data_IF_527457515486
#
_entry.id   IF_527457515486
#
_cell.length_a   1.000
_cell.length_b   1.000
_cell.length_c   1.000
_cell.angle_alpha   90.00
_cell.angle_beta   90.00
_cell.angle_gamma   90.00
#
_symmetry.space_group_name_H-M   'P 1'
#
loop_
_entity.id
_entity.type
_entity.pdbx_description
1 polymer ?
#
# COMPACT_ATOMS: atom_id res chain seq x y z
N UNK A 1 5.08 -2.64 -29.23
CA UNK A 1 5.37 -1.84 -28.33
C UNK A 1 4.18 -1.37 -27.58
N UNK A 2 3.69 -2.53 -26.85
CA UNK A 2 2.69 -2.26 -25.72
C UNK A 2 2.17 -1.34 -25.29
N UNK A 3 1.14 -0.18 -25.65
CA UNK A 3 0.50 1.03 -24.57
C UNK A 3 0.59 0.39 -23.23
N UNK A 4 1.24 0.78 -22.05
CA UNK A 4 0.80 -0.05 -20.74
C UNK A 4 -0.54 0.56 -20.86
N UNK A 5 -1.52 -0.18 -19.73
CA UNK A 5 -2.78 0.37 -19.52
C UNK A 5 -2.77 1.34 -18.48
N UNK A 6 -1.93 2.26 -18.02
CA UNK A 6 -1.54 3.37 -17.24
C UNK A 6 -1.78 4.10 -18.28
N UNK A 7 -1.15 3.83 -19.27
CA UNK A 7 -0.85 4.82 -20.48
C UNK A 7 -2.26 5.80 -21.13
N UNK A 8 -3.18 4.62 -21.47
CA UNK A 8 -4.56 4.80 -22.20
C UNK A 8 -4.94 5.28 -20.76
N UNK A 9 -5.24 5.17 -19.77
CA UNK A 9 -6.19 6.07 -18.63
C UNK A 9 -5.43 7.60 -18.74
N UNK A 10 -4.06 7.66 -18.73
CA UNK A 10 -3.94 8.94 -18.31
C UNK A 10 -3.99 9.62 -19.56
N UNK A 11 -4.36 9.32 -20.97
CA UNK A 11 -4.49 10.14 -22.23
C UNK A 11 -5.95 10.05 -22.02
N UNK A 12 -6.48 9.01 -21.41
CA UNK A 12 -7.84 9.25 -21.37
C UNK A 12 -8.52 10.84 -20.55
N UNK A 13 -7.76 10.89 -19.31
CA UNK A 13 -7.74 11.80 -17.80
C UNK A 13 -7.50 12.92 -18.42
N UNK A 14 -6.47 13.05 -19.34
CA UNK A 14 -5.72 14.53 -19.74
C UNK A 14 -7.06 14.69 -21.05
N UNK A 15 -7.54 14.03 -21.61
CA UNK A 15 -8.78 14.38 -22.93
C UNK A 15 -9.99 14.76 -22.15
N UNK A 16 -10.03 14.10 -21.02
CA UNK A 16 -11.40 14.30 -20.49
C UNK A 16 -11.02 15.77 -19.41
N UNK A 17 -9.67 16.06 -19.11
CA UNK A 17 -9.63 17.24 -18.75
C UNK A 17 -9.38 18.59 -19.94
N UNK A 18 -9.33 18.24 -20.70
CA UNK A 18 -9.53 19.29 -21.74
C UNK A 18 -10.93 20.10 -22.19
N UNK A 19 -11.99 19.79 -21.25
CA UNK A 19 -13.08 20.15 -21.95
C UNK A 19 -13.52 20.19 -23.04
N UNK A 20 -13.47 18.86 -23.51
CA UNK A 20 -13.65 18.80 -25.42
C UNK A 20 -15.42 18.63 -25.19
N UNK A 21 -15.67 19.95 -25.76
CA UNK A 21 -17.36 20.29 -26.10
C UNK A 21 -17.69 19.22 -27.16
N UNK A 22 -16.55 18.41 -27.51
CA UNK A 22 -16.92 17.29 -28.57
C UNK A 22 -17.64 15.94 -28.02
N UNK A 23 -18.71 14.99 -28.51
CA UNK A 23 -17.86 13.89 -28.03
C UNK A 23 -17.13 12.79 -28.67
N UNK A 24 -16.94 12.64 -26.79
CA UNK A 24 -15.63 11.77 -26.60
C UNK A 24 -16.19 10.16 -26.45
N UNK A 25 -15.37 9.04 -27.37
CA UNK A 25 -15.87 8.21 -27.20
C UNK A 25 -14.50 7.26 -26.60
N UNK A 26 -14.63 6.35 -25.63
CA UNK A 26 -14.24 5.43 -25.13
C UNK A 26 -14.46 4.21 -24.53
N UNK A 27 -13.57 2.85 -25.57
CA UNK A 27 -14.10 1.71 -25.04
C UNK A 27 -12.94 0.83 -24.21
N UNK A 28 -13.13 0.47 -23.48
CA UNK A 28 -12.86 -0.14 -22.12
C UNK A 28 -13.04 -1.42 -22.23
N UNK A 29 -12.27 -2.71 -21.96
CA UNK A 29 -11.78 -4.25 -21.87
C UNK A 29 -12.35 -4.18 -20.47
N UNK A 30 -13.31 -4.83 -20.30
CA UNK A 30 -13.49 -5.24 -18.84
C UNK A 30 -12.57 -6.17 -18.14
N UNK A 31 -11.89 -5.65 -17.10
CA UNK A 31 -10.86 -6.72 -16.87
C UNK A 31 -10.99 -7.41 -15.44
N UNK A 32 -12.56 -7.79 -14.94
CA UNK A 32 -13.14 -8.32 -14.58
C UNK A 32 -13.39 -9.97 -15.25
N UNK A 33 -13.27 -9.84 -16.26
CA UNK A 33 -13.31 -11.00 -16.98
C UNK A 33 -12.48 -11.30 -17.49
N UNK A 34 -11.25 -10.76 -17.43
CA UNK A 34 -9.73 -10.62 -18.07
C UNK A 34 -8.74 -11.26 -16.88
N UNK A 35 -9.04 -11.20 -15.57
CA UNK A 35 -8.21 -11.56 -14.79
C UNK A 35 -9.04 -12.71 -13.62
N UNK A 36 -9.21 -13.89 -13.61
CA UNK A 36 -9.05 -15.00 -13.17
C UNK A 36 -9.45 -14.70 -11.61
N UNK A 37 -10.56 -15.12 -11.37
CA UNK A 37 -10.95 -15.58 -9.96
C UNK A 37 -10.17 -15.94 -8.94
N UNK A 38 -9.34 -15.05 -8.22
CA UNK A 38 -7.99 -15.48 -7.40
C UNK A 38 -8.48 -16.36 -6.38
N UNK A 39 -7.77 -17.63 -6.68
CA UNK A 39 -7.61 -19.04 -5.87
C UNK A 39 -7.28 -18.82 -4.27
N UNK A 40 -8.35 -18.47 -3.73
CA UNK A 40 -7.66 -18.06 -2.53
C UNK A 40 -7.08 -18.36 -1.29
N UNK A 41 -7.85 -20.15 -1.53
CA UNK A 41 -7.50 -21.40 -0.99
C UNK A 41 -5.49 -21.71 -1.30
N UNK A 42 -5.55 -21.63 -2.24
CA UNK A 42 -3.90 -21.66 -2.57
C UNK A 42 -2.94 -20.97 -2.30
N UNK A 43 -3.42 -19.63 -2.03
CA UNK A 43 -2.62 -18.50 -1.69
C UNK A 43 -2.30 -18.61 -0.23
N UNK A 44 -3.65 -19.22 0.97
CA UNK A 44 -3.61 -19.05 2.01
C UNK A 44 -2.59 -20.40 2.58
N UNK A 45 -2.58 -21.62 1.36
CA UNK A 45 -2.09 -22.53 1.81
C UNK A 45 -0.54 -22.28 1.48
N UNK A 46 -0.21 -21.34 0.39
CA UNK A 46 1.08 -21.15 0.23
C UNK A 46 2.00 -20.40 1.04
N UNK A 47 0.98 -19.56 2.08
CA UNK A 47 1.34 -18.58 3.29
C UNK A 47 1.69 -19.37 4.15
N UNK A 48 0.94 -20.40 4.38
CA UNK A 48 1.24 -21.68 5.79
C UNK A 48 2.33 -22.00 6.18
N UNK A 49 2.89 -22.48 4.07
CA UNK A 49 3.83 -23.34 4.24
C UNK A 49 5.07 -22.15 4.22
N UNK A 50 5.04 -21.44 3.65
CA UNK A 50 6.26 -20.48 3.44
C UNK A 50 6.69 -19.79 5.20
N UNK A 51 5.81 -19.56 6.22
CA UNK A 51 5.78 -18.88 7.87
C UNK A 51 6.41 -20.49 8.19
N UNK A 52 6.42 -21.64 7.82
CA UNK A 52 7.02 -23.23 8.50
C UNK A 52 8.33 -23.04 8.17
N UNK A 53 8.92 -22.16 7.49
CA UNK A 53 10.27 -21.71 7.18
C UNK A 53 11.34 -22.86 6.42
N UNK A 54 10.62 -23.63 5.10
CA UNK A 54 11.39 -23.68 3.88
C UNK A 54 12.53 -23.14 3.75
N UNK A 55 13.32 -23.38 4.53
CA UNK A 55 14.51 -22.95 4.00
C UNK A 55 16.08 -24.58 3.61
N UNK A 56 15.46 -25.94 3.62
CA UNK A 56 15.59 -26.60 3.40
C UNK A 56 15.07 -27.80 2.36
N UNK A 57 14.76 -27.01 1.07
CA UNK A 57 14.07 -28.14 0.04
C UNK A 57 15.14 -27.59 -1.23
N UNK A 58 16.35 -27.33 -0.97
CA UNK A 58 17.21 -26.79 -2.08
C UNK A 58 18.75 -27.42 -1.98
N UNK A 59 18.74 -28.54 -0.96
CA UNK A 59 20.20 -29.35 -1.12
C UNK A 59 20.07 -30.78 -1.28
N UNK A 60 18.99 -31.91 -1.24
CA UNK A 60 18.87 -33.24 -1.15
C UNK A 60 17.58 -33.33 -1.55
N UNK A 61 17.69 -33.76 -3.18
CA UNK A 61 17.79 -34.62 -4.20
C UNK A 61 17.89 -36.04 -3.51
N UNK A 62 17.00 -36.92 -3.05
CA UNK A 62 17.25 -38.25 -2.26
C UNK A 62 18.30 -39.22 -3.47
N UNK A 63 18.90 -40.20 -2.81
CA UNK A 63 18.61 -41.46 -3.29
C UNK A 63 18.15 -41.94 -2.37
N UNK A 64 16.88 -43.04 -1.90
CA UNK A 64 16.32 -43.95 -1.09
C UNK A 64 14.71 -43.80 -0.71
N UNK A 65 13.96 -44.34 -1.04
CA UNK A 65 12.60 -44.51 -0.73
C UNK A 65 12.40 -44.93 0.65
N UNK A 66 11.03 -44.00 1.24
CA UNK A 66 9.86 -44.89 1.69
C UNK A 66 10.14 -45.99 3.07
N UNK A 67 9.89 -46.31 4.11
CA UNK A 67 8.49 -45.97 4.52
C UNK A 67 8.90 -45.98 6.12
N UNK A 68 7.41 -45.73 6.68
CA UNK A 68 7.26 -46.05 8.10
C UNK A 68 7.88 -45.17 9.97
N UNK A 69 7.95 -44.05 9.80
CA UNK A 69 8.37 -43.44 10.83
C UNK A 69 8.09 -41.91 10.77
N UNK A 70 7.82 -41.10 9.72
CA UNK A 70 7.24 -40.42 9.44
C UNK A 70 5.64 -39.46 10.10
N UNK A 71 5.26 -40.59 10.39
CA UNK A 71 3.35 -40.51 11.24
C UNK A 71 3.02 -40.51 12.36
N UNK A 72 4.29 -40.99 13.33
CA UNK A 72 3.98 -40.67 14.83
C UNK A 72 4.58 -39.34 15.31
N UNK A 73 6.07 -38.95 15.03
CA UNK A 73 6.31 -38.03 15.52
C UNK A 73 5.97 -36.65 14.89
N UNK A 74 5.16 -36.30 13.53
CA UNK A 74 4.45 -35.26 13.44
C UNK A 74 3.39 -34.74 14.61
N UNK A 75 2.60 -36.03 14.60
CA UNK A 75 1.52 -35.69 15.71
C UNK A 75 1.52 -35.79 17.18
N UNK A 76 2.83 -36.21 17.75
CA UNK A 76 3.37 -35.64 19.03
C UNK A 76 3.94 -34.30 19.09
N UNK A 77 4.67 -33.77 18.04
CA UNK A 77 5.10 -32.50 17.58
C UNK A 77 4.08 -31.14 17.94
N UNK A 78 3.27 -31.58 16.51
CA UNK A 78 1.61 -30.81 16.69
C UNK A 78 1.02 -30.98 18.09
N UNK A 79 0.82 -32.16 18.78
CA UNK A 79 0.55 -31.83 20.07
C UNK A 79 1.41 -31.54 21.40
N UNK A 80 2.36 -31.40 21.49
CA UNK A 80 3.52 -30.70 22.21
C UNK A 80 3.34 -28.99 21.94
N UNK A 81 3.54 -28.84 20.50
CA UNK A 81 3.12 -27.44 20.11
C UNK A 81 1.73 -27.10 20.92
N UNK A 82 0.75 -27.35 20.58
CA UNK A 82 -0.63 -26.85 21.15
C UNK A 82 -0.74 -27.12 22.39
N UNK A 83 0.23 -27.75 23.35
CA UNK A 83 0.46 -28.11 24.65
C UNK A 83 1.19 -27.12 25.14
N UNK A 84 2.08 -26.36 24.49
CA UNK A 84 3.10 -24.90 24.95
C UNK A 84 2.78 -23.83 24.74
N UNK A 85 1.88 -23.76 23.27
CA UNK A 85 0.72 -22.70 22.75
C UNK A 85 -0.08 -23.22 23.43
N UNK A 86 -0.40 -22.41 24.63
CA UNK A 86 -1.97 -22.76 25.37
C UNK A 86 -2.90 -22.00 24.12
N UNK A 87 -4.38 -22.51 24.60
CA UNK A 87 -5.45 -22.48 23.93
C UNK A 87 -5.90 -21.10 24.18
N UNK A 88 -5.04 -19.79 24.53
CA UNK A 88 -5.55 -18.40 25.02
C UNK A 88 -4.34 -17.52 24.71
N UNK A 89 -3.40 -17.49 23.39
CA UNK A 89 -2.59 -16.63 22.74
C UNK A 89 -3.27 -16.55 21.60
N UNK A 90 -4.03 -16.48 21.01
CA UNK A 90 -4.72 -16.26 19.70
C UNK A 90 -5.54 -14.98 20.37
N UNK A 91 -5.14 -13.84 19.74
CA UNK A 91 -6.14 -12.44 19.86
C UNK A 91 -7.96 -13.11 18.75
N UNK A 92 -8.32 -12.35 19.53
CA UNK A 92 -10.17 -12.87 18.44
C UNK A 92 -10.24 -13.66 17.22
N UNK A 93 -8.90 -13.23 16.59
CA UNK A 93 -9.17 -13.90 15.40
C UNK A 93 -7.73 -15.16 14.48
N UNK A 94 -7.23 -15.17 15.77
CA UNK A 94 -6.06 -16.65 15.41
C UNK A 94 -5.19 -16.07 14.38
N UNK A 95 -4.67 -14.87 14.11
CA UNK A 95 -3.67 -14.56 13.27
C UNK A 95 -3.13 -13.49 14.02
N UNK A 96 -1.27 -13.39 14.02
CA UNK A 96 -0.46 -12.83 14.80
C UNK A 96 -0.77 -11.21 14.09
N UNK A 97 -0.63 -10.32 14.92
CA UNK A 97 -0.24 -9.13 14.51
C UNK A 97 0.87 -8.84 12.52
N UNK A 98 1.54 -9.18 13.26
CA UNK A 98 2.51 -8.93 12.19
C UNK A 98 2.62 -9.55 10.77
N UNK A 99 2.38 -10.85 10.85
CA UNK A 99 1.51 -11.41 9.36
C UNK A 99 -0.06 -11.04 8.81
N UNK A 100 -0.91 -10.41 9.51
CA UNK A 100 -2.04 -9.53 9.15
C UNK A 100 -1.29 -8.53 8.28
N UNK A 101 -0.41 -7.96 9.37
CA UNK A 101 0.24 -6.72 8.36
C UNK A 101 0.88 -6.90 7.03
N UNK A 102 1.75 -8.22 7.33
CA UNK A 102 2.76 -8.62 5.70
C UNK A 102 1.38 -9.25 4.55
N UNK A 103 0.51 -9.29 5.21
CA UNK A 103 -0.71 -10.32 4.41
C UNK A 103 -1.07 -8.76 3.47
N UNK A 104 -1.46 -7.80 4.67
CA UNK A 104 -2.16 -6.32 3.63
C UNK A 104 -1.18 -6.13 2.79
N UNK A 105 0.33 -5.34 3.47
CA UNK A 105 1.43 -4.95 2.51
C UNK A 105 1.36 -5.64 1.43
N UNK A 106 1.75 -7.46 1.36
CA UNK A 106 2.07 -7.62 0.03
C UNK A 106 0.71 -7.72 -0.44
N UNK A 107 -0.13 -8.20 -0.45
CA UNK A 107 -1.24 -8.05 -1.32
C UNK A 107 -2.71 -7.70 -1.68
N UNK A 108 -2.99 -6.82 -0.31
CA UNK A 108 -4.37 -6.40 -0.29
C UNK A 108 -3.61 -4.71 -0.64
N UNK A 109 -3.19 -3.74 -0.16
CA UNK A 109 -3.13 -2.20 -0.04
C UNK A 109 -2.59 -2.31 -1.65
N UNK A 110 -1.58 -3.19 -1.88
CA UNK A 110 -1.61 -2.83 -3.93
C UNK A 110 -2.23 -2.71 -4.20
N UNK A 111 -3.75 -3.80 -4.13
CA UNK A 111 -4.46 -3.85 -5.04
C UNK A 111 -5.51 -2.70 -4.78
N UNK A 112 -5.67 -2.82 -3.96
CA UNK A 112 -6.82 -1.09 -3.33
C UNK A 112 -6.12 0.03 -4.21
N UNK A 113 -4.21 0.42 -3.83
CA UNK A 113 -3.99 1.30 -4.56
C UNK A 113 -3.65 0.74 -6.55
N UNK A 114 -4.31 0.56 -7.00
CA UNK A 114 -3.59 0.26 -8.59
C UNK A 114 -4.41 0.75 -9.43
N UNK A 115 -3.80 1.79 -10.02
CA UNK A 115 -4.82 2.55 -11.25
C UNK A 115 -5.04 4.14 -10.65
N UNK A 116 -4.95 3.92 -9.03
CA UNK A 116 -5.13 5.31 -8.29
C UNK A 116 -4.10 6.16 -8.86
N UNK A 117 -3.09 5.62 -9.09
CA UNK A 117 -1.82 6.64 -9.13
C UNK A 117 -1.98 7.62 -10.83
N UNK A 118 -2.95 6.95 -11.74
CA UNK A 118 -3.45 7.59 -13.42
C UNK A 118 -4.95 8.31 -12.78
N UNK A 119 -5.00 8.78 -11.71
CA UNK A 119 -6.25 9.69 -11.55
C UNK A 119 -6.17 10.21 -10.41
N UNK A 120 -6.65 11.53 -10.51
CA UNK A 120 -6.74 12.94 -9.76
C UNK A 120 -8.19 12.61 -8.48
N UNK A 121 -7.45 12.15 -6.94
CA UNK A 121 -8.27 12.17 -6.10
C UNK A 121 -9.10 12.95 -5.53
N UNK A 122 -10.19 13.07 -5.33
CA UNK A 122 -10.28 14.13 -4.64
C UNK A 122 -10.12 14.25 -3.04
N UNK A 123 -10.13 15.30 -2.37
CA UNK A 123 -10.08 15.19 -1.26
C UNK A 123 -10.88 14.27 0.15
N UNK A 124 -12.04 14.23 -0.48
CA UNK A 124 -13.11 13.33 0.02
C UNK A 124 -12.61 11.89 -0.01
N UNK A 125 -12.15 11.44 -1.26
CA UNK A 125 -11.63 10.14 -1.37
C UNK A 125 -10.86 9.76 -0.72
N UNK A 126 -9.45 10.96 -0.99
CA UNK A 126 -8.32 10.22 -0.32
C UNK A 126 -9.03 10.23 1.11
N UNK A 127 -9.76 11.04 2.22
CA UNK A 127 -10.02 11.29 3.40
C UNK A 127 -10.67 9.39 3.59
N UNK A 128 -11.81 8.75 2.43
CA UNK A 128 -12.45 7.59 3.09
C UNK A 128 -11.08 6.64 2.48
N UNK A 129 -10.19 6.72 1.64
CA UNK A 129 -9.21 5.77 1.37
C UNK A 129 -8.14 5.91 2.78
N UNK A 130 -7.65 6.81 3.52
CA UNK A 130 -6.95 6.89 4.63
C UNK A 130 -7.97 6.11 5.85
N UNK A 131 -9.27 6.64 5.80
CA UNK A 131 -10.25 6.18 6.86
C UNK A 131 -10.72 3.91 7.03
N UNK A 132 -10.43 3.22 5.49
CA UNK A 132 -10.49 2.56 5.05
C UNK A 132 -8.97 1.66 5.67
N UNK A 133 -8.33 2.19 5.36
CA UNK A 133 -6.55 1.44 5.51
C UNK A 133 -6.69 1.73 6.96
N UNK A 134 -6.81 2.68 7.54
CA UNK A 134 -7.00 2.80 9.20
C UNK A 134 -7.71 1.85 9.81
N UNK A 135 -8.98 1.93 9.44
CA UNK A 135 -10.02 0.46 10.02
C UNK A 135 -9.19 -0.84 9.90
N UNK A 136 -8.78 -1.25 8.69
CA UNK A 136 -8.05 -2.32 8.90
C UNK A 136 -6.84 -2.81 9.23
N UNK A 137 -6.31 -1.61 9.58
CA UNK A 137 -4.61 -1.36 10.53
C UNK A 137 -5.19 -1.86 12.04
N UNK A 138 -6.21 -1.18 12.72
CA UNK A 138 -6.64 -1.53 13.85
C UNK A 138 -7.81 -3.00 14.11
N UNK A 139 -7.99 -3.62 13.04
CA UNK A 139 -8.33 -5.04 13.25
C UNK A 139 -7.26 -5.64 13.07
N UNK A 140 -6.16 -5.22 12.35
CA UNK A 140 -5.44 -6.50 12.27
C UNK A 140 -4.70 -5.93 13.80
N UNK A 141 -4.31 -5.26 14.40
CA UNK A 141 -3.73 -4.77 15.53
C UNK A 141 -5.14 -5.27 16.74
N UNK A 142 -5.86 -5.73 16.55
CA UNK A 142 -6.67 -5.72 17.50
C UNK A 142 -6.97 -4.33 18.63
N UNK A 143 -6.39 -2.85 17.72
CA UNK A 143 -6.95 -1.54 18.40
C UNK A 143 -8.33 -1.90 18.61
N UNK A 144 -9.05 -0.80 19.69
CA UNK A 144 -9.97 -0.39 19.90
C UNK A 144 -10.77 0.76 18.71
N UNK A 145 -11.66 0.24 17.85
CA UNK A 145 -12.25 1.91 17.02
C UNK A 145 -11.81 3.48 17.50
N UNK A 146 -11.53 3.86 19.08
CA UNK A 146 -11.77 4.84 19.39
C UNK A 146 -9.85 4.98 19.25
N UNK A 147 -9.22 4.07 19.04
CA UNK A 147 -7.62 4.02 18.93
C UNK A 147 -7.42 5.33 18.22
N UNK A 148 -6.42 6.72 18.95
CA UNK A 148 -6.43 7.51 17.60
C UNK A 148 -5.67 7.26 16.50
N UNK A 149 -5.54 7.87 16.00
CA UNK A 149 -5.49 7.28 14.27
C UNK A 149 -3.77 7.38 13.66
N UNK A 150 -3.04 8.43 14.88
CA UNK A 150 -1.71 8.84 14.73
C UNK A 150 -0.79 7.67 15.26
N UNK A 151 -1.41 6.95 16.53
CA UNK A 151 -0.99 5.86 16.98
C UNK A 151 -1.08 4.65 16.37
N UNK A 152 -2.11 4.46 15.74
CA UNK A 152 -2.17 3.00 14.76
C UNK A 152 -1.15 3.01 13.75
N UNK A 153 -0.65 4.04 13.37
CA UNK A 153 0.25 4.36 12.06
C UNK A 153 1.74 3.97 12.79
N UNK A 154 1.97 4.75 14.13
CA UNK A 154 3.28 4.71 15.19
C UNK A 154 3.17 3.09 15.35
N UNK A 155 2.02 2.47 15.72
CA UNK A 155 2.04 0.84 16.51
C UNK A 155 2.50 -0.27 15.16
N UNK A 156 1.12 0.18 13.96
CA UNK A 156 1.93 -0.83 13.10
C UNK A 156 3.34 -0.66 12.09
N UNK A 157 3.84 0.73 12.28
CA UNK A 157 4.96 1.49 11.47
C UNK A 157 4.76 1.25 10.29
N UNK A 158 3.57 1.62 9.96
CA UNK A 158 2.82 2.40 9.11
C UNK A 158 2.83 3.54 8.49
N UNK A 159 2.64 3.86 7.33
CA UNK A 159 2.42 5.43 6.61
C UNK A 159 0.69 5.43 5.93
N UNK A 160 0.93 6.56 5.86
CA UNK A 160 -0.82 6.97 5.57
C UNK A 160 -0.84 6.58 3.98
N UNK A 161 -1.96 5.78 3.56
CA UNK A 161 -2.24 5.34 2.14
C UNK A 161 -2.15 5.93 0.84
N UNK A 162 -2.33 7.83 1.56
CA UNK A 162 -2.02 8.86 0.50
C UNK A 162 -0.57 8.39 0.33
N UNK A 163 0.37 8.60 0.97
CA UNK A 163 1.57 8.20 0.76
C UNK A 163 2.19 7.70 -0.51
N UNK A 164 1.55 6.31 0.01
CA UNK A 164 1.81 5.38 -0.82
C UNK A 164 1.39 5.42 -2.30
N UNK A 165 0.02 6.02 -2.67
CA UNK A 165 -0.62 7.04 -3.31
C UNK A 165 0.66 7.47 -4.25
N UNK A 166 0.69 8.42 -3.59
CA UNK A 166 1.57 10.03 -3.86
C UNK A 166 3.10 9.40 -4.83
N UNK A 167 3.66 8.12 -3.96
CA UNK A 167 5.21 7.90 -4.17
C UNK A 167 5.24 6.84 -5.61
N UNK A 168 3.92 6.28 -5.86
CA UNK A 168 3.46 5.23 -7.14
C UNK A 168 2.96 6.66 -8.52
N UNK A 169 2.47 7.64 -7.94
CA UNK A 169 2.28 8.94 -8.83
C UNK A 169 3.92 9.62 -8.97
N UNK A 170 4.68 9.87 -8.37
CA UNK A 170 5.75 10.51 -8.49
C UNK A 170 6.96 9.09 -9.42
N UNK A 171 6.41 8.47 -9.12
CA UNK A 171 6.89 7.13 -9.58
C UNK A 171 6.80 7.10 -10.89
N UNK A 172 5.75 7.15 -11.43
CA UNK A 172 4.79 7.22 -12.52
C UNK A 172 5.63 8.32 -13.75
N UNK A 173 5.45 9.42 -12.64
CA UNK A 173 5.63 10.69 -13.59
C UNK A 173 7.46 10.51 -13.94
N UNK A 174 8.43 10.07 -12.97
CA UNK A 174 9.86 9.93 -13.41
C UNK A 174 10.06 8.78 -14.77
N UNK A 175 8.72 7.53 -15.23
CA UNK A 175 9.10 6.86 -15.87
C UNK A 175 8.93 7.44 -17.15
N UNK A 176 8.02 8.16 -17.37
CA UNK A 176 7.46 9.20 -18.28
C UNK A 176 8.89 10.35 -18.53
N UNK A 177 9.55 11.15 -17.66
CA UNK A 177 10.17 11.60 -18.03
C UNK A 177 11.75 11.03 -18.90
N UNK A 178 11.57 9.87 -18.04
CA UNK A 178 13.16 9.20 -18.30
C UNK A 178 12.84 8.75 -19.96
N UNK A 179 11.63 8.45 -20.36
CA UNK A 179 10.94 7.91 -21.72
C UNK A 179 11.19 8.80 -23.06
N UNK A 180 11.55 8.44 -24.07
CA UNK A 180 12.15 8.82 -25.16
C UNK A 180 10.24 8.87 -26.17
N UNK A 181 9.67 8.44 -25.33
CA UNK A 181 7.72 8.62 -25.82
C UNK A 181 6.91 9.34 -26.15
N UNK A 182 5.93 8.93 -26.44
CA UNK A 182 4.79 10.01 -27.02
C UNK A 182 4.33 10.41 -25.60
N UNK A 183 4.66 9.96 -24.28
CA UNK A 183 3.93 10.43 -22.90
C UNK A 183 4.69 11.60 -22.76
N UNK A 184 6.22 11.61 -22.79
CA UNK A 184 7.04 12.71 -22.90
C UNK A 184 6.09 13.99 -23.21
N UNK A 185 6.73 13.85 -24.71
CA UNK A 185 5.56 14.92 -25.36
C UNK A 185 4.95 15.19 -25.16
N UNK A 186 3.54 15.04 -24.52
CA UNK A 186 2.65 14.95 -23.78
C UNK A 186 2.86 15.75 -22.84
N UNK A 187 3.91 15.39 -21.71
CA UNK A 187 4.32 16.40 -20.47
C UNK A 187 4.61 17.43 -20.48
N UNK A 188 5.74 17.69 -21.66
CA UNK A 188 6.52 18.95 -22.30
C UNK A 188 5.26 19.62 -22.88
N UNK A 189 4.35 19.41 -23.17
CA UNK A 189 2.80 20.53 -24.01
C UNK A 189 2.40 20.51 -22.62
N UNK A 190 1.91 19.54 -21.94
CA UNK A 190 0.97 20.08 -21.02
C UNK A 190 1.32 21.02 -19.82
N UNK A 191 2.92 20.91 -19.31
CA UNK A 191 3.63 21.72 -18.42
C UNK A 191 3.44 22.88 -19.32
N UNK A 192 3.68 23.35 -20.57
CA UNK A 192 4.35 24.66 -21.35
C UNK A 192 2.75 25.14 -21.28
N UNK A 193 1.74 24.43 -21.51
CA UNK A 193 0.22 25.66 -21.42
C UNK A 193 -0.47 25.27 -20.59
N UNK A 194 -0.32 24.66 -19.55
CA UNK A 194 -1.13 24.50 -18.39
C UNK A 194 -1.04 24.90 -17.65
N UNK A 195 -1.83 25.85 -16.54
CA UNK A 195 -1.40 26.67 -15.85
C UNK A 195 -1.45 26.03 -14.08
N UNK A 196 -1.19 26.74 -13.15
CA UNK A 196 -1.17 26.18 -11.53
C UNK A 196 -2.67 25.89 -11.29
N UNK A 197 -3.23 26.48 -11.69
CA UNK A 197 -5.12 26.09 -11.29
C UNK A 197 -5.69 25.10 -11.97
N UNK A 198 -4.71 24.56 -13.35
CA UNK A 198 -5.53 24.00 -14.22
C UNK A 198 -5.81 22.03 -13.67
N UNK A 199 -6.42 21.37 -14.39
CA UNK A 199 -6.89 19.93 -13.64
C UNK A 199 -6.21 18.91 -14.25
N UNK A 200 -5.04 19.31 -14.59
CA UNK A 200 -3.82 18.24 -15.48
C UNK A 200 -3.10 17.10 -14.41
N UNK A 201 -3.13 16.42 -14.85
CA UNK A 201 -2.73 15.25 -13.99
C UNK A 201 -1.02 15.59 -13.62
N UNK A 202 -0.52 16.27 -14.59
CA UNK A 202 0.79 16.74 -14.38
C UNK A 202 0.75 18.02 -13.09
N UNK A 203 0.10 18.65 -13.60
CA UNK A 203 0.16 20.05 -12.73
C UNK A 203 -0.02 19.60 -11.28
N UNK A 204 -1.06 18.36 -10.88
CA UNK A 204 -1.12 17.59 -9.68
C UNK A 204 0.13 16.59 -9.39
N UNK A 205 0.53 16.36 -9.94
CA UNK A 205 1.77 15.30 -9.91
C UNK A 205 2.63 16.54 -9.49
N UNK A 206 2.88 17.86 -9.93
CA UNK A 206 3.72 18.89 -9.72
C UNK A 206 3.55 19.74 -7.99
N UNK A 207 2.38 19.24 -8.14
CA UNK A 207 1.77 20.00 -6.32
C UNK A 207 2.39 18.69 -5.29
N UNK A 208 2.56 17.66 -5.72
CA UNK A 208 2.65 16.90 -4.42
C UNK A 208 3.88 16.34 -4.29
N UNK A 209 5.21 17.28 -5.57
CA UNK A 209 6.89 17.31 -5.42
C UNK A 209 7.06 18.10 -4.61
N UNK A 210 5.53 19.54 -4.44
CA UNK A 210 5.69 20.45 -3.67
C UNK A 210 5.77 20.33 -2.36
N UNK A 211 4.66 19.60 -2.25
CA UNK A 211 3.88 19.07 -0.87
C UNK A 211 5.52 18.29 0.19
N UNK A 212 6.65 17.66 -1.02
CA UNK A 212 7.71 16.62 -0.12
C UNK A 212 8.82 17.73 -0.78
N UNK A 213 8.74 18.85 -0.68
CA UNK A 213 10.20 19.39 -0.76
C UNK A 213 10.97 18.54 -1.86
N UNK A 214 10.63 18.53 -2.89
CA UNK A 214 11.09 17.72 -3.70
C UNK A 214 11.37 19.02 -5.18
N UNK A 215 12.22 18.37 -6.05
CA UNK A 215 12.82 19.13 -6.99
C UNK A 215 11.12 19.77 -8.30
N UNK A 216 11.23 20.74 -8.92
CA UNK A 216 10.46 21.44 -9.45
C UNK A 216 10.09 20.26 -10.57
N UNK A 217 9.11 20.44 -11.07
CA UNK A 217 8.54 19.72 -12.20
C UNK A 217 9.16 19.58 -13.21
N UNK A 218 9.69 20.88 -14.40
CA UNK A 218 10.22 22.01 -14.99
C UNK A 218 12.00 20.88 -14.43
N UNK A 219 12.23 21.09 -14.05
CA UNK A 219 14.00 20.58 -13.62
C UNK A 219 13.84 18.99 -13.85
N UNK A 220 12.86 18.39 -13.51
CA UNK A 220 12.65 17.20 -13.66
C UNK A 220 13.16 16.64 -14.45
N UNK A 221 11.91 17.38 -15.72
CA UNK A 221 11.93 17.02 -17.05
C UNK A 221 12.77 17.20 -17.95
N UNK A 222 13.76 18.61 -17.87
CA UNK A 222 14.66 18.76 -18.73
C UNK A 222 16.03 18.17 -18.03
N UNK A 223 16.19 17.45 -16.76
CA UNK A 223 17.06 16.94 -16.60
C UNK A 223 16.79 15.40 -15.29
N UNK A 224 15.87 14.27 -15.60
CA UNK A 224 15.75 13.16 -15.05
C UNK A 224 16.95 12.48 -14.94
N UNK A 225 16.52 12.58 -13.06
CA UNK A 225 17.58 11.88 -12.41
C UNK A 225 17.34 10.74 -12.39
N UNK A 226 18.41 9.77 -12.29
CA UNK A 226 18.57 8.04 -12.39
C UNK A 226 17.81 7.52 -11.31
N UNK A 227 17.03 6.40 -11.79
CA UNK A 227 16.38 5.16 -11.14
C UNK A 227 16.70 4.95 -9.77
N UNK A 228 17.27 4.72 -9.56
CA UNK A 228 18.01 4.28 -8.47
C UNK A 228 18.08 5.50 -7.03
N UNK A 229 18.77 6.60 -7.65
CA UNK A 229 18.72 7.69 -7.02
C UNK A 229 17.31 8.51 -6.48
N UNK A 230 16.80 8.51 -7.23
CA UNK A 230 15.20 8.75 -7.21
C UNK A 230 14.51 7.82 -6.26
N UNK A 231 14.23 6.69 -6.08
CA UNK A 231 14.01 6.13 -5.60
C UNK A 231 14.23 5.97 -4.07
N UNK A 232 15.34 6.13 -4.02
CA UNK A 232 15.61 6.77 -2.26
C UNK A 232 15.59 7.71 -2.08
N UNK A 233 16.21 8.71 -2.97
CA UNK A 233 15.13 9.79 -2.46
C UNK A 233 13.77 10.23 -1.90
N UNK A 234 13.09 9.84 -3.44
CA UNK A 234 11.86 9.76 -2.84
C UNK A 234 10.80 9.24 -1.71
N UNK A 235 11.62 8.04 -1.75
CA UNK A 235 11.13 7.03 -0.09
C UNK A 235 11.73 7.75 0.89
N UNK A 236 12.71 8.59 1.35
CA UNK A 236 13.45 9.38 1.93
C UNK A 236 12.30 10.46 2.17
N UNK A 237 12.50 11.29 1.48
CA UNK A 237 11.20 12.67 1.74
C UNK A 237 9.91 12.25 2.11
N UNK A 238 9.36 11.07 1.45
CA UNK A 238 7.79 10.81 1.57
C UNK A 238 7.39 10.54 3.39
N UNK A 239 8.84 9.65 3.55
CA UNK A 239 8.51 8.85 5.03
C UNK A 239 9.10 10.13 6.00
N UNK A 240 10.25 11.05 5.76
CA UNK A 240 10.14 12.04 6.37
C UNK A 240 9.24 13.12 6.85
N UNK A 241 8.78 13.32 5.21
CA UNK A 241 7.69 14.07 5.85
C UNK A 241 6.36 13.48 6.57
N UNK A 242 5.79 12.36 6.38
CA UNK A 242 4.59 11.56 7.16
C UNK A 242 4.94 11.39 8.70
N UNK A 243 6.06 11.13 8.77
CA UNK A 243 7.09 10.49 9.84
C UNK A 243 6.46 12.03 11.30
N UNK A 244 7.10 13.19 10.82
CA UNK A 244 6.95 14.68 11.48
C UNK A 244 5.34 14.78 11.38
N UNK A 245 4.96 14.40 10.16
CA UNK A 245 3.27 15.18 10.20
C UNK A 245 2.29 14.18 11.82
N UNK A 246 2.79 12.36 11.06
CA UNK A 246 1.90 12.20 12.30
C UNK A 246 2.44 12.40 13.75
N UNK A 247 4.02 12.88 13.83
CA UNK A 247 4.58 12.98 15.52
C UNK A 247 4.23 14.12 15.86
N UNK A 248 3.75 15.26 15.21
CA UNK A 248 3.02 16.62 15.57
C UNK A 248 1.75 16.53 16.19
N UNK A 249 0.78 15.64 15.03
CA UNK A 249 -0.49 15.67 15.53
C UNK A 249 -1.09 14.24 16.50
N UNK A 250 0.40 13.61 16.77
CA UNK A 250 0.26 12.57 17.95
C UNK A 250 0.56 13.81 19.16
N UNK A 251 1.11 14.72 19.43
CA UNK A 251 1.49 15.82 20.16
C UNK A 251 0.08 16.39 20.86
N UNK A 252 -0.74 16.46 19.77
CA UNK A 252 -1.71 17.32 20.13
C UNK A 252 -3.10 16.01 21.10
N UNK A 253 -2.91 14.69 21.20
CA UNK A 253 -3.65 14.15 21.07
C UNK A 253 -3.35 14.28 23.07
N UNK A 254 -4.37 14.75 23.36
CA UNK A 254 -4.29 14.92 24.91
C UNK A 254 -4.54 13.22 25.78
N UNK A 255 -3.48 12.85 27.01
CA UNK A 255 -3.75 12.13 27.36
C UNK A 255 -4.89 11.73 27.90
N UNK A 256 -6.09 10.53 27.60
CA UNK A 256 -7.22 10.42 27.83
C UNK A 256 -6.43 9.32 29.29
N UNK A 257 -6.73 10.21 30.48
CA UNK A 257 -6.69 9.39 31.46
C UNK A 257 -8.10 8.56 31.53
N UNK A 258 -7.93 7.32 31.52
CA UNK A 258 -9.00 6.24 31.62
C UNK A 258 -9.22 6.49 32.83
N UNK A 259 -9.63 7.23 34.33
CA UNK A 259 -10.31 6.95 35.14
C UNK A 259 -10.81 4.97 35.42
N UNK A 260 -10.01 3.98 35.64
CA UNK A 260 -10.07 3.13 35.74
C UNK A 260 -10.85 3.20 36.95
N UNK A 261 -12.21 3.68 36.94
CA UNK A 261 -12.86 3.19 38.61
C UNK A 261 -12.34 1.87 38.50
N UNK A 262 -11.70 0.97 39.55
CA UNK A 262 -11.26 -0.01 39.68
C UNK A 262 -13.06 -1.02 40.37
N UNK A 263 -13.50 -1.92 39.43
CA UNK A 263 -14.82 -2.45 40.24
C UNK A 263 -14.44 -2.48 41.39
N UNK A 264 -15.60 -2.08 42.28
CA UNK A 264 -14.85 -2.81 43.62
C UNK A 264 -15.49 -3.81 43.75
N UNK A 265 -14.52 -4.85 43.59
CA UNK A 265 -14.94 -6.17 44.35
C UNK A 265 -15.38 -6.19 45.13
N UNK A 266 -17.15 -6.30 45.72
CA UNK A 266 -17.20 -6.12 46.92
C UNK A 266 -17.10 -7.86 47.06
N UNK A 267 -16.38 -8.17 47.64
CA UNK A 267 -16.41 -9.54 48.70
C UNK A 267 -17.33 -9.67 49.86
N UNK A 268 -18.37 -9.82 49.11
CA UNK A 268 -19.58 -11.11 49.63
C UNK A 268 -18.94 -12.41 49.78
#
# INVERSE_FOLDING_TARGET
MGTSPGLATLLLTEAISEDLKKMLYATFLDASKAFDVVWHDSMLHKLYHWTKGDRLANSLEGVVPKHELAGQMGRELINKVHGITGTGLHGYNGINPKIGLQIWNIYIKPRVIYGLENIKLSNGDRKRLNQYHKRWLKQMLQLPERTADEGVYIIAGEIPIEAEIDRKILTQLMQIFRGEDIEKDIAERQLAVKDSTSNSWFIYAGKILEKYDLSKIHDLLRTPIAKGVWKKQLTESIINFWKRDILEKAKEIKPVFVKHECPRWHLC
#
